data_IF_195879789053
#
_entry.id   IF_195879789053
#
_cell.length_a   1.000
_cell.length_b   1.000
_cell.length_c   1.000
_cell.angle_alpha   90.00
_cell.angle_beta   90.00
_cell.angle_gamma   90.00
#
_symmetry.space_group_name_H-M   'P 1'
#
loop_
_entity.id
_entity.type
_entity.pdbx_description
1 polymer ?
#
# COMPACT_ATOMS: atom_id res chain seq x y z
N UNK A 1 -9.25 -1.38 5.79
CA UNK A 1 -8.47 -0.57 4.46
C UNK A 1 -8.89 0.48 4.67
N UNK A 2 -8.02 1.76 3.81
CA UNK A 2 -8.03 3.09 4.39
C UNK A 2 -7.88 3.55 2.65
N UNK A 3 -9.17 4.45 2.08
CA UNK A 3 -8.80 5.02 1.04
C UNK A 3 -8.64 6.63 1.32
N UNK A 4 -7.96 7.04 0.36
CA UNK A 4 -7.42 8.36 0.09
C UNK A 4 -7.87 9.12 -0.96
N UNK A 5 -8.23 10.27 -1.11
CA UNK A 5 -8.54 11.70 -2.00
C UNK A 5 -7.23 12.10 -3.34
N UNK A 6 -6.77 12.16 -1.63
CA UNK A 6 -5.65 13.54 -2.46
C UNK A 6 -3.87 13.06 -2.08
N UNK A 7 -2.93 13.54 -2.68
CA UNK A 7 -1.21 12.90 -2.53
C UNK A 7 -0.95 13.59 -1.05
N UNK A 8 -1.52 14.88 -0.59
CA UNK A 8 -1.58 15.28 0.36
C UNK A 8 -1.40 14.30 1.83
N UNK A 9 -2.66 13.72 1.77
CA UNK A 9 -2.86 12.65 2.58
C UNK A 9 -2.44 11.58 2.80
N UNK A 10 -2.07 10.99 1.20
CA UNK A 10 -1.08 9.83 1.28
C UNK A 10 -0.06 9.60 1.87
N UNK A 11 0.69 10.62 1.47
CA UNK A 11 2.05 10.61 1.38
C UNK A 11 2.14 11.26 2.96
N UNK A 12 1.31 12.03 3.78
CA UNK A 12 1.36 12.22 5.36
C UNK A 12 1.58 10.46 6.09
N UNK A 13 0.48 9.94 5.86
CA UNK A 13 0.29 8.41 6.02
C UNK A 13 1.23 8.20 5.81
N UNK A 14 2.04 7.52 4.65
CA UNK A 14 3.35 6.62 4.09
C UNK A 14 4.45 7.74 5.25
N UNK A 15 4.50 8.59 5.22
CA UNK A 15 5.44 9.01 6.55
C UNK A 15 5.70 8.82 7.55
N UNK A 16 4.54 8.89 8.18
CA UNK A 16 3.94 8.61 9.37
C UNK A 16 4.46 7.09 9.66
N UNK A 17 4.08 6.27 8.61
CA UNK A 17 4.43 4.88 9.07
C UNK A 17 5.96 4.51 8.57
N UNK A 18 6.47 4.80 7.74
CA UNK A 18 7.98 5.32 7.47
C UNK A 18 8.94 5.66 8.85
N UNK A 19 8.30 6.54 9.65
CA UNK A 19 9.26 7.14 11.05
C UNK A 19 8.70 6.05 12.29
N UNK A 20 8.02 5.41 11.96
CA UNK A 20 7.65 3.91 13.02
C UNK A 20 8.30 2.80 12.38
N UNK A 21 9.22 2.96 11.24
CA UNK A 21 10.05 1.89 11.13
C UNK A 21 9.72 0.64 10.40
N UNK A 22 8.41 0.77 9.62
CA UNK A 22 7.84 0.21 9.11
C UNK A 22 8.02 0.30 7.33
N UNK A 23 8.06 -1.17 7.19
CA UNK A 23 8.36 -1.86 5.55
C UNK A 23 7.38 -1.74 5.13
N UNK A 24 7.47 -0.65 3.80
CA UNK A 24 6.19 -0.47 3.25
C UNK A 24 5.66 -1.22 1.57
N UNK A 25 4.88 -1.97 0.95
CA UNK A 25 4.95 -2.94 -0.04
C UNK A 25 3.89 -1.86 -0.68
N UNK A 26 4.35 -1.67 -2.30
CA UNK A 26 3.38 -1.08 -3.08
C UNK A 26 2.80 -1.88 -4.37
N UNK A 27 1.97 -1.67 -4.53
CA UNK A 27 0.72 -2.73 -5.33
C UNK A 27 0.29 -1.33 -6.39
N UNK A 28 0.91 -0.58 -7.60
CA UNK A 28 0.38 0.38 -8.30
C UNK A 28 -0.74 -0.35 -9.45
N UNK A 29 -2.29 0.01 -9.16
CA UNK A 29 -3.38 -0.49 -10.64
C UNK A 29 -3.96 0.46 -10.56
N UNK A 30 -4.46 0.46 -12.02
CA UNK A 30 -5.64 1.24 -12.66
C UNK A 30 -6.89 1.06 -12.46
N UNK A 31 -7.20 0.04 -11.12
CA UNK A 31 -8.52 -0.57 -11.47
C UNK A 31 -8.94 -1.67 -11.69
N UNK A 32 -10.06 -2.33 -11.56
CA UNK A 32 -10.45 -3.55 -12.36
C UNK A 32 -9.58 -4.39 -12.06
N UNK A 33 -9.62 -5.04 -10.31
CA UNK A 33 -8.89 -5.94 -9.80
C UNK A 33 -8.96 -7.34 -10.62
N UNK A 34 -8.40 -8.40 -10.99
CA UNK A 34 -8.22 -9.78 -10.86
C UNK A 34 -7.14 -10.20 -10.35
N UNK A 35 -7.23 -11.84 -10.33
CA UNK A 35 -6.63 -12.94 -9.57
C UNK A 35 -4.98 -12.16 -9.62
N UNK A 36 -4.72 -11.99 -10.95
CA UNK A 36 -2.81 -10.74 -10.84
C UNK A 36 -2.89 -10.19 -9.68
N UNK A 37 -3.40 -8.89 -9.93
CA UNK A 37 -3.68 -8.06 -9.15
C UNK A 37 -3.46 -8.72 -7.38
N UNK A 38 -4.64 -9.37 -7.21
CA UNK A 38 -4.11 -10.36 -5.79
C UNK A 38 -2.75 -10.59 -5.15
N UNK A 39 -2.51 -11.65 -6.19
CA UNK A 39 -1.16 -12.33 -5.95
C UNK A 39 -0.40 -11.51 -5.39
N UNK A 40 0.28 -10.12 -6.55
CA UNK A 40 0.83 -9.05 -5.93
C UNK A 40 0.35 -8.98 -4.73
N UNK A 41 -0.71 -8.29 -4.28
CA UNK A 41 -0.90 -7.89 -2.83
C UNK A 41 -0.98 -8.67 -1.70
N UNK A 42 -0.89 -10.07 -2.36
CA UNK A 42 -0.72 -11.02 -0.86
C UNK A 42 0.74 -11.25 -0.79
N UNK A 43 1.54 -11.15 -1.88
CA UNK A 43 2.79 -11.41 -1.49
C UNK A 43 3.37 -10.33 -0.70
N UNK A 44 3.15 -9.02 -1.75
CA UNK A 44 3.90 -7.75 -0.59
C UNK A 44 2.97 -7.55 1.05
N UNK A 45 1.98 -7.80 1.42
CA UNK A 45 1.21 -7.90 2.58
C UNK A 45 1.80 -8.88 3.16
N UNK A 46 2.28 -9.80 2.44
CA UNK A 46 3.38 -10.88 3.23
C UNK A 46 4.68 -10.80 3.97
N UNK A 47 5.98 -10.03 2.53
CA UNK A 47 7.18 -9.50 2.77
C UNK A 47 6.93 -7.81 3.59
N UNK A 48 5.85 -7.33 3.69
CA UNK A 48 6.23 -5.79 4.72
C UNK A 48 5.12 -5.80 5.68
N UNK A 49 5.32 -4.82 6.19
CA UNK A 49 4.60 -4.49 7.39
C UNK A 49 3.35 -3.39 7.04
N UNK A 50 3.08 -2.74 5.95
CA UNK A 50 1.74 -2.43 5.44
C UNK A 50 1.84 -2.02 3.95
N UNK A 51 0.83 -2.87 3.59
CA UNK A 51 0.79 -2.49 1.85
C UNK A 51 -0.57 -1.32 1.50
N UNK A 52 0.76 -0.81 0.34
CA UNK A 52 -0.51 0.77 -0.18
C UNK A 52 -0.50 0.01 -1.77
#
# INVERSE_FOLDING_TARGET
>A
MKVFNSIKETTAYIDKRKTLGNRVGFVPTMGALHNGHLELMRRAKKENDLLV
#
